data_IF_294899425773
#
_entry.id   IF_294899425773
#
_cell.length_a   1.000
_cell.length_b   1.000
_cell.length_c   1.000
_cell.angle_alpha   90.00
_cell.angle_beta   90.00
_cell.angle_gamma   90.00
#
_symmetry.space_group_name_H-M   'P 1'
#
loop_
_entity.id
_entity.type
_entity.pdbx_description
1 polymer ?
#
# COMPACT_ATOMS: atom_id res chain seq x y z
N UNK A 1 6.10 -11.83 15.07
CA UNK A 1 5.07 -11.40 14.15
C UNK A 1 5.64 -9.72 14.20
N UNK A 2 5.94 -9.92 13.00
CA UNK A 2 6.09 -8.26 12.19
C UNK A 2 4.78 -7.14 12.63
N UNK A 3 5.52 -6.28 13.40
CA UNK A 3 4.18 -5.28 13.49
C UNK A 3 3.78 -4.06 12.91
N UNK A 4 4.56 -3.63 12.50
CA UNK A 4 4.78 -3.16 10.58
C UNK A 4 3.95 -4.02 9.76
N UNK A 5 3.73 -4.75 9.30
CA UNK A 5 3.35 -5.71 8.56
C UNK A 5 1.76 -5.74 8.59
N UNK A 6 1.48 -6.11 9.75
CA UNK A 6 -0.06 -5.81 10.73
C UNK A 6 -0.39 -4.78 10.49
N UNK A 7 0.29 -3.36 10.70
CA UNK A 7 -0.31 -2.13 10.87
C UNK A 7 -0.61 -1.76 9.30
N UNK A 8 0.06 -2.18 8.53
CA UNK A 8 -0.23 -1.65 6.96
C UNK A 8 -1.02 -2.40 6.21
N UNK A 9 -1.21 -3.95 6.53
CA UNK A 9 -2.76 -4.52 6.14
C UNK A 9 -3.50 -4.30 7.16
N UNK A 10 -3.98 -4.26 8.27
CA UNK A 10 -4.96 -3.22 9.12
C UNK A 10 -5.32 -1.97 8.12
N UNK A 11 -4.61 -1.26 7.72
CA UNK A 11 -5.04 0.44 7.27
C UNK A 11 -5.44 0.05 5.71
N UNK A 12 -4.96 -1.21 4.86
CA UNK A 12 -5.32 -1.80 3.52
C UNK A 12 -6.60 -1.91 3.77
N UNK A 13 -7.12 -3.04 4.81
CA UNK A 13 -8.36 -3.15 5.15
C UNK A 13 -9.25 -2.47 5.40
N UNK A 14 -9.07 -1.45 6.36
CA UNK A 14 -10.12 -0.20 6.72
C UNK A 14 -9.79 0.44 5.66
N UNK A 15 -9.11 0.74 4.72
CA UNK A 15 -9.24 1.80 3.61
C UNK A 15 -10.36 0.98 2.49
N UNK A 16 -10.26 -0.47 2.42
CA UNK A 16 -10.97 -1.51 1.97
C UNK A 16 -12.65 -0.49 2.01
N UNK A 17 -12.74 -1.11 3.52
CA UNK A 17 -13.83 -1.04 4.39
C UNK A 17 -14.85 0.20 4.03
N UNK A 18 -14.00 1.35 4.15
CA UNK A 18 -14.34 2.69 4.23
C UNK A 18 -15.39 2.91 2.40
N UNK A 19 -14.04 2.52 1.53
CA UNK A 19 -14.78 2.65 0.21
C UNK A 19 -16.08 2.33 -0.47
N UNK A 20 -15.84 0.61 0.49
CA UNK A 20 -17.45 -0.40 0.07
C UNK A 20 -18.18 0.51 0.87
N UNK A 21 -18.00 0.42 1.90
CA UNK A 21 -19.79 1.21 2.86
C UNK A 21 -20.00 2.61 1.87
N UNK A 22 -19.25 3.53 1.57
CA UNK A 22 -19.54 4.62 0.81
C UNK A 22 -19.68 4.43 -0.47
N UNK A 23 -19.66 3.20 -1.44
CA UNK A 23 -20.15 2.86 -2.67
C UNK A 23 -21.69 2.41 -2.49
N UNK A 24 -21.81 1.32 -0.95
CA UNK A 24 -23.02 0.74 -0.90
C UNK A 24 -24.21 2.27 -0.32
N UNK A 25 -23.70 3.16 -0.32
CA UNK A 25 -24.66 4.37 0.50
C UNK A 25 -24.87 4.98 -1.18
N UNK A 26 -23.85 5.17 -2.07
CA UNK A 26 -24.27 5.77 -3.40
C UNK A 26 -25.01 4.98 -3.92
N UNK A 27 -24.97 3.74 -4.06
CA UNK A 27 -25.65 2.76 -4.95
C UNK A 27 -27.12 2.57 -4.20
N UNK A 28 -27.54 3.09 -2.85
CA UNK A 28 -29.03 2.79 -2.81
C UNK A 28 -29.65 3.97 -2.68
N UNK A 29 -28.63 5.20 -2.83
CA UNK A 29 -29.56 6.68 -2.76
C UNK A 29 -29.93 5.95 -4.64
N UNK A 30 -28.77 5.62 -5.52
CA UNK A 30 -29.27 5.88 -7.25
C UNK A 30 -31.09 4.95 -7.02
N UNK A 31 -31.20 4.05 -6.11
CA UNK A 31 -32.18 3.16 -6.36
C UNK A 31 -33.33 3.69 -5.83
N UNK A 32 -33.35 5.06 -4.58
CA UNK A 32 -34.17 5.71 -4.15
C UNK A 32 -34.29 7.18 -4.54
N UNK A 33 -33.73 7.30 -5.41
CA UNK A 33 -33.79 9.28 -6.30
C UNK A 33 -34.00 9.01 -7.85
N UNK A 34 -35.06 7.68 -8.37
CA UNK A 34 -35.56 8.02 -9.34
C UNK A 34 -36.37 9.41 -9.98
N UNK A 35 -36.25 9.69 -8.69
CA UNK A 35 -37.18 11.20 -9.00
C UNK A 35 -36.61 12.45 -9.07
N UNK A 36 -36.44 12.86 -10.16
CA UNK A 36 -35.22 14.33 -10.26
C UNK A 36 -34.10 14.69 -10.10
N UNK A 37 -33.59 14.13 -10.04
CA UNK A 37 -31.45 14.45 -10.19
C UNK A 37 -31.64 16.01 -11.47
N UNK A 38 -31.12 16.94 -11.11
CA UNK A 38 -30.86 17.72 -12.10
C UNK A 38 -29.04 17.61 -13.26
N UNK A 39 -28.85 17.45 -14.07
CA UNK A 39 -28.09 17.38 -15.06
C UNK A 39 -26.63 17.85 -14.39
N UNK A 40 -26.65 18.41 -13.27
CA UNK A 40 -25.31 19.09 -12.91
C UNK A 40 -25.26 18.23 -11.92
N UNK A 41 -26.00 17.37 -11.18
CA UNK A 41 -25.80 16.10 -10.00
C UNK A 41 -25.41 14.81 -11.00
N UNK A 42 -26.29 14.72 -12.03
CA UNK A 42 -25.59 13.38 -12.88
C UNK A 42 -24.24 13.30 -13.09
N UNK A 43 -23.49 14.72 -13.61
CA UNK A 43 -22.26 14.75 -13.69
C UNK A 43 -21.38 14.94 -12.64
N UNK A 44 -21.85 15.54 -11.51
CA UNK A 44 -21.09 14.86 -10.15
C UNK A 44 -21.17 13.88 -9.52
N UNK A 45 -22.25 12.95 -9.74
CA UNK A 45 -22.16 11.75 -9.17
C UNK A 45 -21.29 10.48 -10.38
N UNK A 46 -21.08 10.61 -11.41
CA UNK A 46 -19.86 10.29 -12.48
C UNK A 46 -18.62 10.44 -11.99
N UNK A 47 -18.51 11.67 -11.84
CA UNK A 47 -16.64 12.00 -11.22
C UNK A 47 -16.97 11.61 -10.01
N UNK A 48 -17.73 11.19 -9.30
CA UNK A 48 -17.54 10.94 -7.77
C UNK A 48 -17.36 8.86 -7.86
N UNK A 49 -18.19 8.67 -8.82
CA UNK A 49 -17.78 7.05 -9.26
C UNK A 49 -16.56 6.29 -10.31
N UNK A 50 -15.93 7.47 -10.90
CA UNK A 50 -15.00 7.67 -11.56
C UNK A 50 -13.71 7.74 -10.32
N UNK A 51 -13.85 8.63 -9.44
CA UNK A 51 -13.17 8.68 -8.32
C UNK A 51 -12.52 7.71 -7.27
N UNK A 52 -14.09 6.96 -6.81
CA UNK A 52 -14.01 5.90 -6.27
C UNK A 52 -13.34 4.54 -6.91
N UNK A 53 -13.81 4.50 -8.07
CA UNK A 53 -12.84 3.33 -8.92
C UNK A 53 -11.52 3.78 -9.06
N UNK A 54 -10.89 4.78 -8.97
CA UNK A 54 -9.50 5.23 -8.89
C UNK A 54 -8.76 4.70 -7.70
N UNK A 55 -9.67 5.10 -6.73
CA UNK A 55 -9.12 4.67 -5.01
C UNK A 55 -8.96 3.30 -5.14
N UNK A 56 -9.86 2.59 -5.70
CA UNK A 56 -9.66 1.23 -5.21
C UNK A 56 -8.81 0.43 -6.34
N UNK A 57 -8.22 1.10 -7.42
CA UNK A 57 -7.30 0.40 -8.05
C UNK A 57 -6.27 1.28 -7.08
N UNK A 58 -5.99 1.95 -6.52
CA UNK A 58 -4.82 2.52 -5.90
C UNK A 58 -4.69 1.62 -4.37
N UNK A 59 -6.25 1.51 -3.65
CA UNK A 59 -6.05 0.14 -3.00
C UNK A 59 -5.37 -1.10 -3.52
N UNK A 60 -5.33 -1.40 -4.67
CA UNK A 60 -5.56 -3.34 -4.69
C UNK A 60 -3.17 -2.91 -5.24
N UNK A 61 -3.29 -1.12 -5.99
CA UNK A 61 -1.53 -1.37 -5.70
C UNK A 61 -1.02 -1.48 -4.64
N UNK A 62 -1.40 -0.79 -3.61
CA UNK A 62 -0.93 -0.66 -2.24
C UNK A 62 -1.04 -1.98 -1.56
N UNK A 63 -2.27 -3.28 -1.53
CA UNK A 63 -1.82 -4.52 -1.07
C UNK A 63 -1.28 -5.32 -2.15
N UNK A 64 -1.08 -5.17 -3.28
CA UNK A 64 0.56 -5.46 -4.14
C UNK A 64 1.58 -5.73 -3.51
N UNK A 65 1.60 -4.34 -3.25
CA UNK A 65 3.27 -4.12 -2.66
C UNK A 65 3.51 -4.39 -0.97
N UNK A 66 2.19 -4.97 -0.73
CA UNK A 66 2.33 -5.09 0.64
C UNK A 66 3.05 -6.90 0.54
N UNK A 67 1.72 -7.35 0.20
CA UNK A 67 2.12 -8.88 -0.72
C UNK A 67 3.34 -9.18 -0.79
N UNK A 68 3.60 -8.60 -1.92
CA UNK A 68 5.73 -8.58 -2.46
C UNK A 68 6.63 -8.49 -0.86
N UNK A 69 6.06 -7.29 -0.37
CA UNK A 69 7.44 -7.19 0.83
C UNK A 69 6.95 -8.22 1.47
N UNK A 70 5.95 -8.68 2.10
CA UNK A 70 5.42 -9.94 2.73
C UNK A 70 6.16 -11.40 2.33
N UNK A 71 6.04 -11.69 0.97
CA UNK A 71 6.84 -12.66 -0.01
C UNK A 71 7.86 -12.37 0.28
N UNK A 72 8.75 -11.53 0.32
CA UNK A 72 10.17 -11.16 -0.05
C UNK A 72 10.92 -11.67 1.81
N UNK A 73 9.98 -10.91 3.05
CA UNK A 73 9.90 -11.33 4.33
C UNK A 73 10.64 -12.71 4.31
N UNK A 74 9.41 -13.42 3.85
CA UNK A 74 9.00 -15.20 4.03
C UNK A 74 10.37 -15.82 3.62
N UNK A 75 10.67 -15.68 1.99
CA UNK A 75 11.37 -15.98 1.39
C UNK A 75 13.26 -15.93 2.29
N UNK A 76 13.33 -14.44 2.40
CA UNK A 76 14.34 -14.19 3.48
C UNK A 76 14.64 -15.57 4.67
N UNK A 77 13.56 -15.19 5.63
CA UNK A 77 13.29 -16.17 6.65
C UNK A 77 13.67 -17.10 6.46
N UNK A 78 13.31 -17.73 5.48
CA UNK A 78 13.15 -19.72 4.82
C UNK A 78 14.90 -19.66 4.15
N UNK A 79 15.32 -19.21 4.63
CA UNK A 79 16.43 -18.87 3.69
C UNK A 79 17.66 -19.12 4.81
N UNK A 80 17.50 -18.20 5.87
CA UNK A 80 18.18 -18.19 7.24
C UNK A 80 18.10 -19.33 7.84
N UNK A 81 17.19 -19.77 7.96
CA UNK A 81 17.02 -21.27 8.65
C UNK A 81 17.05 -22.34 8.01
N UNK A 82 17.58 -22.42 7.02
CA UNK A 82 18.03 -23.44 6.08
C UNK A 82 19.83 -23.09 6.34
N UNK A 83 20.22 -21.80 5.87
CA UNK A 83 21.79 -21.96 5.81
C UNK A 83 22.11 -22.22 7.29
N UNK A 84 21.52 -22.03 8.77
CA UNK A 84 21.90 -22.37 10.28
C UNK A 84 21.87 -24.02 10.40
N UNK A 85 21.57 -24.57 9.17
CA UNK A 85 21.08 -26.43 9.87
C UNK A 85 22.77 -27.21 9.04
N UNK A 86 23.63 -26.44 9.02
CA UNK A 86 24.74 -27.60 7.81
C UNK A 86 25.97 -27.21 7.80
N UNK A 87 27.55 -27.26 8.17
CA UNK A 87 28.73 -27.01 8.23
C UNK A 87 29.40 -26.35 7.60
N UNK A 88 30.05 -25.17 8.14
CA UNK A 88 30.76 -23.92 6.90
C UNK A 88 31.52 -24.15 5.99
N UNK A 89 31.35 -24.47 4.92
CA UNK A 89 32.07 -25.22 3.87
C UNK A 89 32.21 -23.76 3.06
N UNK A 90 33.61 -23.15 2.83
CA UNK A 90 33.52 -21.86 2.09
C UNK A 90 33.29 -21.39 1.01
N UNK A 91 32.57 -22.30 0.03
CA UNK A 91 32.00 -22.46 -1.57
C UNK A 91 30.48 -22.00 -0.73
N UNK A 92 29.63 -22.50 0.46
CA UNK A 92 28.70 -22.44 0.40
C UNK A 92 28.16 -20.77 1.21
N UNK A 93 29.29 -20.22 1.58
CA UNK A 93 29.52 -18.75 2.06
C UNK A 93 29.25 -17.70 0.66
N UNK A 94 29.85 -18.28 -0.35
CA UNK A 94 29.99 -17.43 -1.66
C UNK A 94 28.65 -17.51 -1.98
N UNK A 95 28.06 -18.64 -1.88
CA UNK A 95 26.40 -19.12 -2.45
C UNK A 95 25.36 -18.10 -1.73
N UNK A 96 25.90 -17.83 -0.30
CA UNK A 96 24.70 -17.27 0.69
C UNK A 96 24.94 -16.10 0.37
N UNK A 97 25.68 -15.33 0.32
CA UNK A 97 26.39 -13.68 -0.39
C UNK A 97 25.94 -13.61 -0.95
N UNK A 98 25.58 -13.93 -2.34
CA UNK A 98 25.28 -13.83 -3.76
C UNK A 98 23.71 -13.91 -3.82
N UNK A 99 23.24 -14.97 -2.85
CA UNK A 99 21.87 -14.90 -2.42
C UNK A 99 21.09 -13.48 -1.71
N UNK A 100 21.90 -13.14 -0.56
CA UNK A 100 21.75 -11.97 0.31
C UNK A 100 21.91 -10.37 -0.89
N UNK A 101 22.17 -10.61 -2.06
CA UNK A 101 22.96 -9.60 -3.28
C UNK A 101 21.80 -9.73 -3.74
N UNK A 102 21.03 -10.93 -4.52
CA UNK A 102 19.77 -10.64 -4.83
C UNK A 102 18.66 -10.38 -4.40
N UNK A 103 18.73 -10.39 -3.14
CA UNK A 103 17.03 -10.15 -2.26
C UNK A 103 17.48 -8.89 -2.06
N UNK A 104 18.60 -8.03 -2.06
CA UNK A 104 18.78 -6.91 -1.74
C UNK A 104 18.58 -5.78 -2.92
N UNK A 105 18.64 -6.50 -4.22
CA UNK A 105 18.34 -5.75 -5.63
C UNK A 105 16.65 -6.09 -5.58
N UNK A 106 15.96 -7.01 -5.49
CA UNK A 106 14.95 -7.60 -5.63
C UNK A 106 14.01 -6.08 -4.14
N UNK A 107 14.21 -6.00 -3.12
CA UNK A 107 14.09 -4.86 -2.03
C UNK A 107 14.35 -3.13 -2.92
N UNK A 108 15.32 -3.30 -3.74
CA UNK A 108 15.79 -2.09 -4.47
C UNK A 108 14.57 -1.90 -5.86
N UNK A 109 14.16 -3.05 -6.00
CA UNK A 109 13.00 -2.63 -7.00
C UNK A 109 11.94 -3.06 -6.29
N UNK A 110 11.42 -3.31 -5.52
CA UNK A 110 10.20 -3.02 -4.59
C UNK A 110 10.52 -1.31 -4.14
N UNK A 111 11.04 -1.06 -3.52
CA UNK A 111 11.67 0.38 -3.39
C UNK A 111 10.86 1.50 -4.77
N UNK A 112 11.48 0.76 -5.54
CA UNK A 112 11.10 2.10 -6.82
C UNK A 112 9.72 1.85 -6.90
N UNK A 113 8.96 0.94 -6.79
CA UNK A 113 7.88 0.71 -7.19
C UNK A 113 6.96 1.34 -5.71
N UNK A 114 7.23 1.12 -4.68
CA UNK A 114 6.32 2.05 -3.63
C UNK A 114 6.72 3.48 -4.11
N UNK A 115 7.68 4.12 -4.35
CA UNK A 115 7.89 5.53 -4.59
C UNK A 115 6.92 5.77 -5.98
N UNK A 116 6.92 4.83 -6.94
CA UNK A 116 5.82 5.75 -8.30
C UNK A 116 4.85 5.05 -7.67
N UNK A 117 4.19 4.18 -7.01
CA UNK A 117 2.96 4.22 -6.33
C UNK A 117 2.62 5.74 -5.63
N UNK A 118 3.65 5.91 -4.54
CA UNK A 118 3.36 7.23 -3.82
C UNK A 118 3.03 8.39 -4.67
N UNK A 119 4.04 8.24 -5.73
CA UNK A 119 3.72 9.55 -6.68
C UNK A 119 2.32 9.57 -7.12
N UNK A 120 1.89 8.18 -7.67
CA UNK A 120 0.48 7.78 -8.70
C UNK A 120 -0.27 8.78 -7.10
N UNK A 121 -0.20 8.01 -6.54
CA UNK A 121 -1.27 8.64 -4.89
C UNK A 121 -1.09 10.05 -5.15
N UNK A 122 -0.26 11.15 -4.98
CA UNK A 122 -0.50 12.49 -4.97
C UNK A 122 -1.35 13.31 -5.98
N UNK A 123 -0.76 12.68 -7.26
CA UNK A 123 -1.96 12.45 -8.53
C UNK A 123 -3.35 12.55 -8.57
N UNK A 124 -3.79 11.52 -7.70
CA UNK A 124 -4.77 11.34 -7.03
C UNK A 124 -5.09 12.11 -6.29
N UNK A 125 -4.56 11.71 -5.21
CA UNK A 125 -5.14 13.37 -3.76
C UNK A 125 -5.45 14.69 -4.44
N UNK A 126 -4.75 15.00 -5.08
CA UNK A 126 -4.99 16.13 -5.89
C UNK A 126 -6.92 16.35 -6.52
N UNK A 127 -7.51 15.04 -7.07
CA UNK A 127 -9.01 15.29 -7.66
C UNK A 127 -9.33 14.86 -6.89
N UNK A 128 -9.46 14.83 -5.05
CA UNK A 128 -10.19 14.32 -4.78
C UNK A 128 -11.08 15.24 -4.24
N UNK A 129 -10.72 16.32 -4.20
CA UNK A 129 -11.56 17.37 -3.50
C UNK A 129 -12.20 17.85 -4.97
N UNK A 130 -12.16 17.81 -6.02
CA UNK A 130 -13.36 17.61 -7.20
C UNK A 130 -14.06 17.06 -7.35
N UNK A 131 -13.78 16.00 -6.42
CA UNK A 131 -14.61 14.42 -7.01
C UNK A 131 -15.63 13.94 -5.66
N UNK A 132 -15.71 14.96 -4.76
CA UNK A 132 -16.34 14.58 -3.61
C UNK A 132 -17.61 15.94 -3.71
N UNK A 133 -16.96 17.22 -4.09
CA UNK A 133 -17.75 18.47 -4.34
C UNK A 133 -19.20 18.02 -4.82
N UNK A 134 -19.26 17.94 -6.12
CA UNK A 134 -20.57 17.67 -6.58
C UNK A 134 -21.31 16.47 -6.19
N UNK A 135 -21.33 15.38 -4.91
CA UNK A 135 -21.83 14.87 -4.33
C UNK A 135 -21.82 15.56 -2.70
N UNK A 136 -20.91 16.09 -2.58
CA UNK A 136 -21.08 16.42 -0.83
C UNK A 136 -22.46 16.93 -0.25
N UNK A 137 -22.74 18.03 -0.90
CA UNK A 137 -24.46 18.56 0.03
C UNK A 137 -25.46 17.67 -0.13
N UNK A 138 -25.65 16.59 -1.51
CA UNK A 138 -26.74 15.96 -1.70
C UNK A 138 -26.34 14.18 -0.70
N UNK A 139 -25.18 14.15 -0.36
CA UNK A 139 -24.92 12.62 0.87
C UNK A 139 -24.78 13.49 2.09
N UNK A 140 -24.97 14.83 2.34
CA UNK A 140 -24.65 14.98 3.48
C UNK A 140 -26.00 15.27 4.19
N UNK A 141 -27.32 15.87 3.46
CA UNK A 141 -28.48 15.92 3.33
C UNK A 141 -29.09 14.48 3.92
N UNK A 142 -28.93 13.44 3.03
CA UNK A 142 -29.23 12.27 3.10
C UNK A 142 -28.93 11.42 3.53
N UNK A 143 -27.58 11.13 3.93
CA UNK A 143 -27.01 10.06 4.77
C UNK A 143 -26.31 10.46 6.08
N UNK A 144 -26.17 12.10 6.17
CA UNK A 144 -25.48 12.44 7.35
C UNK A 144 -23.70 12.55 7.39
N UNK A 145 -23.45 12.10 5.71
CA UNK A 145 -22.07 11.51 6.04
C UNK A 145 -21.26 12.80 5.60
N UNK A 146 -20.17 13.48 6.06
CA UNK A 146 -19.33 14.12 5.93
C UNK A 146 -18.37 13.93 4.87
N UNK A 147 -18.67 14.75 3.98
CA UNK A 147 -17.57 13.57 2.57
C UNK A 147 -16.62 14.45 2.28
N UNK A 148 -16.13 15.90 3.43
CA UNK A 148 -14.76 16.44 3.52
C UNK A 148 -14.03 15.37 4.36
N UNK A 149 -14.75 15.35 5.77
CA UNK A 149 -13.96 14.52 6.41
C UNK A 149 -13.76 12.90 6.07
N UNK A 150 -14.85 12.52 5.40
CA UNK A 150 -14.48 10.95 4.56
C UNK A 150 -13.43 11.16 3.64
N UNK A 151 -13.29 12.12 3.14
CA UNK A 151 -11.85 12.65 1.95
C UNK A 151 -10.84 12.62 2.69
N UNK A 152 -10.49 13.52 4.02
CA UNK A 152 -9.91 13.36 4.51
C UNK A 152 -9.14 12.47 5.32
N UNK A 153 -10.45 11.30 5.57
CA UNK A 153 -9.98 9.82 6.18
C UNK A 153 -9.06 8.89 5.36
N UNK A 154 -9.28 9.05 4.40
CA UNK A 154 -9.07 8.04 3.49
C UNK A 154 -7.94 8.89 2.77
N UNK A 155 -7.41 10.26 2.34
CA UNK A 155 -5.88 11.01 2.04
C UNK A 155 -5.09 10.09 3.61
N UNK A 156 -5.83 10.37 4.65
CA UNK A 156 -4.42 10.16 6.23
C UNK A 156 -4.67 8.43 6.04
N UNK A 157 -5.37 7.51 5.48
CA UNK A 157 -4.77 6.30 5.58
C UNK A 157 -3.99 6.09 4.43
N UNK A 158 -3.74 6.12 3.34
CA UNK A 158 -3.34 5.94 2.11
C UNK A 158 -1.93 6.74 2.37
N UNK A 159 -1.82 7.71 2.93
CA UNK A 159 -0.36 8.68 3.75
C UNK A 159 0.27 7.38 4.57
N UNK A 160 -0.66 7.04 5.60
CA UNK A 160 -0.39 6.15 6.71
C UNK A 160 0.57 4.51 5.91
N UNK A 161 -0.17 4.23 4.71
CA UNK A 161 -0.16 2.84 4.31
C UNK A 161 1.18 3.06 3.25
N UNK A 162 1.47 4.08 2.69
CA UNK A 162 2.48 4.52 1.97
C UNK A 162 3.63 4.77 2.56
N UNK A 163 3.78 5.41 4.22
CA UNK A 163 4.49 5.56 4.99
C UNK A 163 5.05 4.38 5.69
N UNK A 164 3.98 3.57 5.64
CA UNK A 164 4.12 1.89 6.35
C UNK A 164 4.99 1.26 5.69
N UNK A 165 4.53 1.22 4.61
CA UNK A 165 5.63 0.21 3.28
C UNK A 165 7.31 1.53 3.37
N UNK A 166 7.31 2.22 3.08
CA UNK A 166 8.25 3.05 3.31
C UNK A 166 9.59 2.32 4.10
N UNK A 167 8.75 2.65 5.73
CA UNK A 167 9.55 2.37 6.65
C UNK A 167 9.82 1.22 6.77
N UNK A 168 9.16 -0.21 6.19
CA UNK A 168 9.21 -1.60 6.49
C UNK A 168 10.23 -1.63 5.34
N UNK A 169 10.17 -1.55 4.20
CA UNK A 169 11.16 -1.31 2.95
C UNK A 169 12.75 -1.28 3.48
N UNK A 170 13.14 0.27 3.75
CA UNK A 170 14.22 0.77 4.71
C UNK A 170 15.02 0.00 5.55
N UNK A 171 14.28 -0.65 6.64
CA UNK A 171 14.67 -1.38 7.39
C UNK A 171 14.89 -2.78 6.47
N UNK A 172 14.17 -3.16 5.67
CA UNK A 172 14.73 -4.43 5.01
C UNK A 172 16.06 -4.71 4.43
N UNK A 173 16.26 -3.57 3.42
CA UNK A 173 17.56 -2.88 3.30
C UNK A 173 18.38 -2.86 3.87
N UNK A 174 18.25 -2.41 5.29
CA UNK A 174 18.95 -1.76 5.90
C UNK A 174 19.89 -3.20 7.04
N UNK A 175 18.82 -4.03 7.27
CA UNK A 175 19.64 -5.39 7.67
C UNK A 175 20.31 -6.65 6.68
N UNK A 176 19.97 -6.18 5.20
CA UNK A 176 20.68 -7.06 3.92
C UNK A 176 21.56 -6.28 3.71
N UNK A 177 21.75 -4.67 4.18
CA UNK A 177 23.43 -4.37 3.98
C UNK A 177 24.04 -4.71 5.17
N UNK A 178 23.92 -4.61 6.16
CA UNK A 178 24.65 -4.76 7.47
C UNK A 178 24.56 -6.35 7.27
N UNK A 179 24.22 -7.32 7.16
CA UNK A 179 24.46 -8.64 6.98
C UNK A 179 25.76 -8.66 5.77
N UNK A 180 25.16 -8.67 4.56
CA UNK A 180 26.28 -8.17 3.24
C UNK A 180 27.70 -7.64 3.96
N UNK A 181 27.66 -6.15 4.94
CA UNK A 181 28.60 -5.63 5.22
C UNK A 181 29.75 -6.40 6.48
N UNK A 182 28.71 -7.16 7.04
CA UNK A 182 29.64 -8.36 8.29
C UNK A 182 30.34 -9.52 7.30
N UNK A 183 29.40 -10.29 6.43
CA UNK A 183 29.49 -11.26 5.67
C UNK A 183 31.22 -10.36 4.92
N UNK A 184 31.78 -9.85 4.27
CA UNK A 184 32.40 -9.11 3.29
C UNK A 184 33.66 -8.95 4.32
N UNK A 185 33.15 -8.09 5.87
CA UNK A 185 34.79 -8.32 6.91
C UNK A 185 34.91 -9.50 7.38
N UNK A 186 34.44 -11.01 7.43
CA UNK A 186 34.73 -11.80 7.88
C UNK A 186 35.51 -12.73 6.60
N UNK A 187 35.02 -12.29 5.34
CA UNK A 187 36.08 -13.18 4.23
C UNK A 187 37.40 -12.39 3.56
N UNK A 188 37.00 -10.92 4.32
CA UNK A 188 38.70 -10.03 4.81
C UNK A 188 39.83 -10.54 5.60
N UNK A 189 39.51 -10.88 6.62
CA UNK A 189 39.93 -11.84 7.43
C UNK A 189 40.41 -13.51 7.94
N UNK A 190 40.36 -14.00 6.70
CA UNK A 190 40.78 -15.39 6.17
C UNK A 190 41.65 -15.15 5.50
#
# INVERSE_FOLDING_TARGET
MDLHALGVSYKIKRLKQQLLLVERLTGKQANEEQAEISEDSKVGMKAYLSLITLLNKQVARYQSLQEKTDDLCKRMHGNELYASRGDLNGARAKEKTSTLEQFLEETFQLQRYIVATGQKWMEIQSKIVCGFVGVAEEMQKSSGIDMNRFADSIKNLFHEVQRGLEVRTARIIGDLEGTLAREGMTCLRR
#
